data_IF_564431897956
#
_entry.id   IF_564431897956
#
_cell.length_a   1.000
_cell.length_b   1.000
_cell.length_c   1.000
_cell.angle_alpha   90.00
_cell.angle_beta   90.00
_cell.angle_gamma   90.00
#
_symmetry.space_group_name_H-M   'P 1'
#
loop_
_entity.id
_entity.type
_entity.pdbx_description
1 polymer ?
#
# COMPACT_ATOMS: atom_id res chain seq x y z
N UNK A 1 -27.44 -22.31 -27.91
CA UNK A 1 -26.23 -22.29 -28.78
C UNK A 1 -25.50 -21.39 -28.20
N UNK A 2 -25.33 -21.37 -26.99
CA UNK A 2 -23.74 -20.70 -26.14
C UNK A 2 -23.91 -19.02 -26.44
N UNK A 3 -24.01 -18.45 -25.78
CA UNK A 3 -23.91 -16.67 -25.82
C UNK A 3 -22.48 -16.65 -25.58
N UNK A 4 -21.94 -16.08 -26.44
CA UNK A 4 -20.77 -15.62 -25.66
C UNK A 4 -20.22 -14.28 -24.98
N UNK A 5 -20.16 -14.82 -23.75
CA UNK A 5 -20.57 -13.37 -22.79
C UNK A 5 -18.48 -13.52 -22.79
N UNK A 6 -18.58 -12.11 -23.62
CA UNK A 6 -16.90 -11.49 -23.38
C UNK A 6 -16.31 -10.95 -21.95
N UNK A 7 -15.79 -11.46 -21.24
CA UNK A 7 -15.69 -11.00 -19.67
C UNK A 7 -14.79 -9.82 -20.40
N UNK A 8 -14.98 -8.67 -19.34
CA UNK A 8 -14.33 -7.06 -19.61
C UNK A 8 -13.09 -7.33 -18.81
N UNK A 9 -12.15 -7.95 -19.86
CA UNK A 9 -10.30 -7.46 -19.91
C UNK A 9 -10.42 -6.03 -18.76
N UNK A 10 -9.89 -6.21 -17.30
CA UNK A 10 -9.86 -5.47 -16.81
C UNK A 10 -8.62 -4.87 -17.35
N UNK A 11 -8.53 -3.35 -17.30
CA UNK A 11 -6.93 -2.66 -17.82
C UNK A 11 -6.35 -2.71 -16.69
N UNK A 12 -5.02 -3.75 -17.02
CA UNK A 12 -3.94 -3.36 -16.42
C UNK A 12 -3.55 -2.01 -16.29
N UNK A 13 -3.49 -1.44 -15.21
CA UNK A 13 -2.25 -0.14 -15.20
C UNK A 13 -1.15 -0.58 -15.44
N UNK A 14 -1.04 -0.31 -16.90
CA UNK A 14 0.77 -0.74 -16.98
C UNK A 14 1.09 0.35 -16.49
N UNK A 15 2.13 0.50 -15.08
CA UNK A 15 3.09 0.99 -15.17
C UNK A 15 4.57 1.51 -16.17
N UNK A 16 4.30 2.27 -16.40
CA UNK A 16 5.76 2.99 -17.44
C UNK A 16 6.72 2.15 -17.15
N UNK A 17 7.42 1.37 -17.89
CA UNK A 17 9.19 0.84 -17.25
C UNK A 17 9.80 2.20 -17.38
N UNK A 18 10.04 3.07 -16.36
CA UNK A 18 10.55 4.37 -16.69
C UNK A 18 11.37 5.38 -15.36
N UNK A 19 10.31 5.04 -14.50
CA UNK A 19 10.89 5.49 -13.55
C UNK A 19 11.70 4.86 -12.45
N UNK A 20 12.92 5.28 -12.74
CA UNK A 20 14.27 4.65 -11.54
C UNK A 20 14.42 4.71 -10.14
N UNK A 21 12.74 3.48 -9.97
CA UNK A 21 12.90 3.77 -8.46
C UNK A 21 13.94 3.61 -7.58
N UNK A 22 13.62 4.53 -6.63
CA UNK A 22 15.05 4.77 -5.09
C UNK A 22 15.24 3.54 -4.79
N UNK A 23 16.04 2.88 -4.22
CA UNK A 23 16.66 1.58 -3.74
C UNK A 23 17.61 1.87 -2.32
N UNK A 24 16.79 1.86 -1.57
CA UNK A 24 16.79 1.92 -0.02
C UNK A 24 17.02 0.56 0.58
N UNK A 25 18.30 -0.10 1.24
CA UNK A 25 18.51 -1.17 1.52
C UNK A 25 18.14 -1.99 0.30
N UNK A 26 17.39 -3.62 0.56
CA UNK A 26 17.04 -4.45 0.03
C UNK A 26 15.83 -4.02 -0.59
N UNK A 27 15.03 -3.03 -0.77
CA UNK A 27 13.57 -2.12 -1.34
C UNK A 27 13.87 -1.23 -2.64
N UNK A 28 13.34 -1.99 -2.85
CA UNK A 28 13.21 -0.31 -4.35
C UNK A 28 11.94 -0.39 -4.37
N UNK A 29 11.78 1.48 -3.96
CA UNK A 29 10.51 2.38 -4.29
C UNK A 29 10.03 2.58 -5.38
N UNK A 30 8.75 2.13 -6.06
CA UNK A 30 8.20 2.90 -7.32
C UNK A 30 7.42 4.13 -6.75
N UNK A 31 6.07 4.36 -7.72
CA UNK A 31 5.18 5.15 -7.78
C UNK A 31 4.26 5.16 -6.08
N UNK A 32 3.59 6.23 -5.79
CA UNK A 32 2.90 6.65 -4.86
C UNK A 32 2.10 5.71 -5.24
N UNK A 33 1.25 5.05 -4.02
CA UNK A 33 -0.51 4.66 -4.39
C UNK A 33 -1.22 4.78 -3.34
N UNK A 34 -0.59 5.11 -2.65
CA UNK A 34 -1.86 6.26 -2.02
C UNK A 34 -0.98 7.23 -0.99
N UNK A 35 -1.79 8.38 -0.45
CA UNK A 35 -0.60 9.63 0.25
C UNK A 35 -2.33 9.83 1.63
N UNK A 36 -1.34 10.21 2.63
CA UNK A 36 -2.31 10.78 4.04
C UNK A 36 -2.10 11.62 4.19
N UNK A 37 -1.97 12.25 5.53
CA UNK A 37 -2.08 13.52 6.05
C UNK A 37 -0.48 14.08 6.55
N UNK A 38 0.17 12.46 7.29
CA UNK A 38 1.86 12.49 7.76
C UNK A 38 2.25 11.80 6.45
N UNK A 39 2.06 10.91 6.20
CA UNK A 39 3.09 9.60 5.18
C UNK A 39 2.35 9.66 3.43
N UNK A 40 3.38 9.15 2.83
CA UNK A 40 2.81 8.74 1.34
C UNK A 40 2.58 7.11 1.62
N UNK A 41 1.84 6.27 0.98
CA UNK A 41 2.53 4.58 0.57
C UNK A 41 2.67 4.69 -0.79
N UNK A 42 4.02 3.98 -0.98
CA UNK A 42 4.34 3.40 -2.10
C UNK A 42 4.55 2.25 -2.61
N UNK A 43 4.07 1.70 -3.87
CA UNK A 43 4.44 0.31 -4.28
C UNK A 43 5.77 0.36 -4.02
N UNK A 44 6.18 -1.17 -3.38
CA UNK A 44 7.84 -1.26 -3.09
C UNK A 44 8.20 -2.56 -4.01
N UNK A 45 9.25 -3.38 -3.95
CA UNK A 45 9.78 -4.44 -4.35
C UNK A 45 10.71 -4.85 -3.56
N UNK A 46 10.67 -5.90 -2.49
CA UNK A 46 11.73 -6.42 -1.85
C UNK A 46 12.64 -7.30 -2.91
N UNK A 47 14.07 -6.97 -2.56
CA UNK A 47 14.93 -8.09 -3.33
C UNK A 47 15.98 -8.64 -2.54
N UNK A 48 15.76 -9.99 -2.39
CA UNK A 48 16.46 -10.78 -1.72
C UNK A 48 17.72 -11.96 -2.85
N UNK A 49 18.45 -12.72 -1.95
CA UNK A 49 19.51 -13.63 -2.86
C UNK A 49 18.58 -14.36 -3.57
N UNK A 50 19.30 -15.19 -4.58
CA UNK A 50 18.89 -15.92 -5.61
C UNK A 50 17.63 -15.78 -6.52
N UNK A 51 17.95 -14.07 -6.36
CA UNK A 51 16.30 -13.65 -7.66
C UNK A 51 15.08 -13.77 -6.80
N UNK A 52 15.29 -13.98 -5.52
CA UNK A 52 14.12 -13.51 -4.86
C UNK A 52 13.44 -12.20 -4.62
N UNK A 53 11.95 -12.15 -5.15
CA UNK A 53 11.23 -10.87 -5.16
C UNK A 53 10.08 -10.89 -4.85
N UNK A 54 9.43 -10.08 -3.93
CA UNK A 54 8.11 -9.70 -3.12
C UNK A 54 7.87 -8.45 -3.27
N UNK A 55 6.33 -8.17 -3.77
CA UNK A 55 5.77 -6.44 -3.83
C UNK A 55 5.29 -6.52 -2.32
N UNK A 56 5.83 -5.18 -2.23
CA UNK A 56 5.10 -4.36 -0.83
C UNK A 56 4.69 -3.17 -1.14
N UNK A 57 4.05 -2.87 0.05
CA UNK A 57 3.90 -1.70 0.13
C UNK A 57 4.98 -0.99 1.39
N UNK A 58 5.28 0.61 0.98
CA UNK A 58 6.08 0.99 1.99
C UNK A 58 5.43 2.22 2.54
N UNK A 59 5.28 2.43 3.19
CA UNK A 59 5.10 3.78 4.45
C UNK A 59 5.86 4.80 4.53
N UNK A 60 5.90 5.89 3.92
CA UNK A 60 6.81 6.82 4.19
C UNK A 60 6.65 7.77 4.47
N UNK A 61 7.16 8.77 5.98
CA UNK A 61 6.80 9.98 6.20
C UNK A 61 7.59 11.08 5.31
N UNK A 62 6.50 12.16 5.36
CA UNK A 62 6.76 13.17 4.17
C UNK A 62 7.80 14.47 4.93
N UNK A 63 8.83 14.64 3.73
CA UNK A 63 10.24 15.20 4.83
C UNK A 63 9.81 16.57 5.77
N UNK A 64 8.61 16.94 5.91
CA UNK A 64 8.16 18.32 6.62
C UNK A 64 8.24 17.73 7.58
N UNK A 65 7.90 16.50 8.22
CA UNK A 65 7.46 16.14 9.29
C UNK A 65 8.71 14.98 10.32
N UNK A 66 9.77 14.85 9.60
CA UNK A 66 11.16 13.97 9.63
C UNK A 66 11.73 15.04 10.51
N UNK A 67 11.59 16.11 11.12
CA UNK A 67 12.25 16.82 12.13
C UNK A 67 11.75 16.95 13.04
N UNK A 68 10.51 16.67 13.54
CA UNK A 68 9.66 16.88 14.96
C UNK A 68 9.66 15.43 15.21
N UNK A 69 9.57 15.42 16.32
CA UNK A 69 10.16 14.06 16.96
C UNK A 69 8.98 13.32 17.07
N UNK A 70 7.77 13.95 17.83
CA UNK A 70 6.79 13.44 17.68
C UNK A 70 6.03 13.10 16.98
N UNK A 71 6.08 13.53 15.35
CA UNK A 71 5.31 12.78 14.27
C UNK A 71 6.37 11.42 14.05
N UNK A 72 7.69 11.51 14.04
CA UNK A 72 8.23 10.42 13.52
C UNK A 72 8.14 9.11 15.10
N UNK A 73 7.80 9.60 15.89
CA UNK A 73 7.18 8.94 17.21
C UNK A 73 6.02 8.36 16.84
N UNK A 74 5.13 9.01 16.87
CA UNK A 74 3.76 8.46 16.15
C UNK A 74 4.08 7.39 15.26
N UNK A 75 5.02 7.57 14.19
CA UNK A 75 5.17 6.82 12.84
C UNK A 75 5.58 5.40 13.06
N UNK A 76 6.64 5.70 14.78
CA UNK A 76 7.05 4.40 14.62
C UNK A 76 6.33 3.53 15.73
N UNK A 77 5.53 3.94 16.36
CA UNK A 77 4.12 3.22 17.52
C UNK A 77 3.15 2.67 16.67
N UNK A 78 2.98 3.40 15.33
CA UNK A 78 1.96 2.85 14.18
C UNK A 78 2.77 1.29 13.94
N UNK A 79 4.10 0.83 13.68
CA UNK A 79 4.88 0.56 13.01
C UNK A 79 4.69 -0.58 14.11
N UNK A 80 5.10 -0.35 15.14
CA UNK A 80 5.76 -1.08 16.32
C UNK A 80 4.01 -1.46 17.02
N UNK A 81 3.08 -0.84 17.03
CA UNK A 81 1.71 -1.47 17.06
C UNK A 81 1.13 -2.43 16.44
N UNK A 82 1.50 -2.31 14.91
CA UNK A 82 1.23 -3.29 13.62
C UNK A 82 2.00 -4.76 13.65
N UNK A 83 3.22 -4.57 14.21
CA UNK A 83 3.79 -5.71 14.21
C UNK A 83 3.79 -6.87 15.26
N UNK A 84 2.89 -6.54 16.40
CA UNK A 84 2.48 -7.27 17.28
C UNK A 84 1.17 -8.06 17.26
N UNK A 85 0.58 -7.61 15.83
CA UNK A 85 -0.88 -8.23 15.83
C UNK A 85 -0.34 -9.45 14.59
N UNK A 86 -1.13 -10.40 14.80
CA UNK A 86 -0.97 -11.50 13.85
C UNK A 86 -2.45 -11.84 13.69
N UNK A 87 -3.11 -11.95 12.24
CA UNK A 87 -4.29 -11.73 12.15
C UNK A 87 -4.56 -12.16 10.61
N UNK A 88 -5.63 -12.84 9.63
CA UNK A 88 -5.65 -13.07 8.37
C UNK A 88 -6.21 -11.57 8.20
N UNK A 89 -6.76 -10.83 8.75
CA UNK A 89 -7.65 -9.77 7.95
C UNK A 89 -6.60 -8.42 8.75
N UNK A 90 -5.67 -8.47 8.82
CA UNK A 90 -4.67 -7.07 9.49
C UNK A 90 -3.08 -7.89 8.58
N UNK A 91 -3.35 -6.74 7.88
CA UNK A 91 -1.51 -6.23 7.31
C UNK A 91 -0.52 -6.67 7.97
N UNK A 92 0.30 -7.82 7.33
CA UNK A 92 1.35 -7.75 8.35
C UNK A 92 2.64 -6.71 8.15
N UNK A 93 3.42 -6.42 9.20
CA UNK A 93 5.11 -5.83 9.33
C UNK A 93 5.76 -6.48 8.61
N UNK A 94 6.47 -5.97 7.67
CA UNK A 94 7.54 -7.40 7.52
C UNK A 94 9.23 -6.47 7.81
N UNK A 95 8.93 -5.14 7.99
CA UNK A 95 10.13 -4.12 8.13
C UNK A 95 10.09 -2.97 8.56
N UNK A 96 11.07 -2.14 9.37
CA UNK A 96 11.16 -0.99 9.43
C UNK A 96 12.77 -0.59 9.01
N UNK A 97 12.68 0.38 7.96
CA UNK A 97 14.03 0.94 7.68
C UNK A 97 14.33 2.17 7.48
N UNK A 98 15.49 2.73 8.40
CA UNK A 98 15.70 3.85 8.22
C UNK A 98 17.30 4.07 7.20
N UNK A 99 17.03 5.15 6.48
CA UNK A 99 18.27 5.72 5.50
C UNK A 99 18.22 7.41 6.22
N UNK A 100 19.23 8.03 6.33
CA UNK A 100 19.32 8.91 6.88
C UNK A 100 18.01 10.12 7.99
N UNK A 101 17.51 10.72 7.60
CA UNK A 101 16.03 11.23 8.20
C UNK A 101 15.02 10.68 7.72
N UNK A 102 15.03 9.78 6.97
CA UNK A 102 13.71 9.14 6.36
C UNK A 102 13.30 7.75 7.53
N UNK A 103 12.16 7.59 7.48
CA UNK A 103 11.46 5.96 8.10
C UNK A 103 10.63 5.69 7.18
N UNK A 104 11.14 4.08 6.84
CA UNK A 104 10.24 3.62 5.90
C UNK A 104 9.23 2.45 6.92
N UNK A 105 8.31 2.24 6.97
CA UNK A 105 7.49 0.47 7.44
C UNK A 105 7.01 0.25 6.62
N UNK A 106 7.54 -0.90 6.49
CA UNK A 106 7.33 -2.21 5.28
C UNK A 106 6.19 -3.24 5.60
N UNK A 107 5.36 -3.21 4.91
CA UNK A 107 4.89 -4.09 5.21
C UNK A 107 3.76 -4.62 3.57
N UNK A 108 3.18 -5.92 4.11
CA UNK A 108 2.31 -6.58 3.08
C UNK A 108 1.53 -5.60 2.18
N UNK A 109 1.85 -5.80 0.73
CA UNK A 109 0.83 -5.17 -0.27
C UNK A 109 -0.75 -5.48 -0.56
N UNK A 110 -1.56 -4.93 -0.40
CA UNK A 110 -2.63 -5.51 -0.18
C UNK A 110 -3.59 -5.32 -1.46
N UNK A 111 -3.77 -6.28 -2.64
CA UNK A 111 -4.32 -5.88 -3.84
C UNK A 111 -5.82 -5.58 -3.50
N UNK A 112 -6.20 -4.40 -4.65
CA UNK A 112 -7.67 -4.09 -4.31
C UNK A 112 -7.80 -2.53 -4.28
N UNK A 113 -9.08 -2.01 -3.99
CA UNK A 113 -9.37 -0.98 -3.25
C UNK A 113 -9.39 -0.51 -2.49
N UNK A 114 -9.38 0.53 -1.65
CA UNK A 114 -9.93 0.88 -0.38
C UNK A 114 -11.12 1.21 -0.27
N UNK A 115 -12.03 0.72 1.26
CA UNK A 115 -13.39 1.08 1.67
C UNK A 115 -14.02 2.97 0.36
N UNK A 116 -12.90 3.85 1.31
CA UNK A 116 -13.20 4.50 0.67
C UNK A 116 -13.10 5.36 -0.44
N UNK A 117 -12.63 4.67 -1.57
CA UNK A 117 -12.83 4.51 -2.97
C UNK A 117 -13.95 3.91 -3.10
N UNK A 118 -14.43 2.82 -2.93
CA UNK A 118 -15.56 2.56 -3.22
C UNK A 118 -16.88 3.52 -2.84
N UNK A 119 -16.55 3.68 -1.68
CA UNK A 119 -17.88 4.35 -1.22
C UNK A 119 -18.35 5.58 -1.42
N UNK A 120 -16.93 6.63 -2.69
CA UNK A 120 -16.85 7.53 -3.16
C UNK A 120 -17.15 7.45 -4.62
N UNK A 121 -17.04 5.93 -5.57
CA UNK A 121 -17.55 5.62 -6.36
C UNK A 121 -18.58 5.47 -5.89
N UNK A 122 -19.53 4.87 -5.24
CA UNK A 122 -20.76 4.82 -5.65
C UNK A 122 -21.72 5.78 -5.25
N UNK A 123 -21.38 6.67 -4.37
CA UNK A 123 -22.01 7.87 -4.14
C UNK A 123 -22.17 8.75 -5.27
N UNK A 124 -21.00 8.67 -6.21
CA UNK A 124 -21.34 9.68 -7.55
C UNK A 124 -21.52 9.01 -8.38
N UNK A 125 -22.31 7.91 -8.25
CA UNK A 125 -22.91 6.92 -9.34
C UNK A 125 -24.39 7.25 -8.93
N UNK A 126 -24.83 7.46 -7.73
CA UNK A 126 -25.75 7.67 -6.95
C UNK A 126 -26.53 6.79 -6.52
N UNK A 127 -25.68 5.69 -6.37
CA UNK A 127 -25.70 4.05 -5.94
C UNK A 127 -25.07 4.02 -4.35
N UNK A 128 -25.71 2.87 -4.22
CA UNK A 128 -25.00 2.30 -2.63
C UNK A 128 -24.34 1.18 -3.13
N UNK A 129 -23.66 1.17 -1.93
CA UNK A 129 -22.51 -0.36 -2.40
C UNK A 129 -23.28 -1.69 -1.78
N UNK A 130 -23.29 -2.61 -3.06
CA UNK A 130 -24.12 -4.07 -2.33
C UNK A 130 -24.05 -4.00 -1.23
N UNK A 131 -24.91 -5.04 -0.45
CA UNK A 131 -24.98 -5.46 0.67
C UNK A 131 -24.21 -6.71 0.77
N UNK A 132 -23.79 -7.65 -0.21
CA UNK A 132 -23.34 -9.01 -0.65
C UNK A 132 -21.87 -8.40 -0.54
N UNK A 133 -21.86 -7.39 -0.85
CA UNK A 133 -20.11 -6.81 -1.03
C UNK A 133 -19.54 -5.80 -0.05
N UNK A 134 -20.40 -5.42 1.00
CA UNK A 134 -20.51 -4.39 2.12
C UNK A 134 -20.25 -5.61 3.00
N UNK A 135 -21.00 -7.06 3.27
CA UNK A 135 -20.44 -7.49 4.42
C UNK A 135 -19.52 -9.11 4.21
N UNK A 136 -18.70 -8.43 3.08
CA UNK A 136 -17.35 -9.69 2.92
C UNK A 136 -16.20 -8.23 2.78
N UNK A 137 -16.17 -7.47 3.71
CA UNK A 137 -15.30 -5.79 3.67
C UNK A 137 -14.83 -6.24 5.22
N UNK A 138 -13.16 -7.09 5.09
CA UNK A 138 -12.36 -7.23 6.06
C UNK A 138 -11.17 -6.36 6.18
#
# INVERSE_FOLDING_TARGET
MTEDHGEPAATVASAEPGSKGRVVGRYRIHGVIGSGGMASVHLGRLRGDAGFSRVVAIKCLHASFTTDPSFVEMFMDEARLAARIRHANVVSTLDVVASGNELFHVIDYVHGETVSKLLSAARKAGEHVPVDVAVRIV
#
